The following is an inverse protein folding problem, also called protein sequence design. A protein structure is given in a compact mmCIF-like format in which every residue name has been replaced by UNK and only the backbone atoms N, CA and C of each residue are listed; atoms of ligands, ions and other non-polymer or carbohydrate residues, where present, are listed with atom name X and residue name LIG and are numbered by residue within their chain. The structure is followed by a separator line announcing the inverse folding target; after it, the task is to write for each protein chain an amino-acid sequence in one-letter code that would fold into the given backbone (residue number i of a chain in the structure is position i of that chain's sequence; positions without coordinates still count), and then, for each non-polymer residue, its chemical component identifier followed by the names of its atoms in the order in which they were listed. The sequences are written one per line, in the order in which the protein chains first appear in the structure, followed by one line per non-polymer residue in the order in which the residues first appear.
data_IF_969121083116
#
_entry.id   IF_969121083116
#
_cell.length_a   1.000
_cell.length_b   1.000
_cell.length_c   1.000
_cell.angle_alpha   90.00
_cell.angle_beta   90.00
_cell.angle_gamma   90.00
#
_symmetry.space_group_name_H-M   'P 1'
#
loop_
_entity.id
_entity.type
_entity.pdbx_description
1 polymer ?
#
# COMPACT_ATOMS: atom_id res chain seq x y z
N UNK A 1 12.67 -34.26 -2.69
CA UNK A 1 13.69 -34.45 -1.77
C UNK A 1 12.93 -34.01 -0.04
N UNK A 2 12.49 -34.68 0.49
CA UNK A 2 11.74 -34.20 1.98
C UNK A 2 13.05 -33.87 2.97
N UNK A 3 13.45 -32.66 3.27
CA UNK A 3 14.48 -32.45 4.07
C UNK A 3 14.19 -32.98 5.41
N UNK A 4 15.20 -33.82 5.56
CA UNK A 4 15.33 -35.01 6.99
C UNK A 4 15.48 -33.85 8.09
N UNK A 5 14.76 -33.70 9.19
CA UNK A 5 15.12 -33.22 10.54
C UNK A 5 15.86 -33.53 11.49
N UNK A 6 17.16 -32.89 11.20
CA UNK A 6 18.24 -33.58 12.20
C UNK A 6 18.42 -32.53 13.62
N UNK A 7 17.10 -32.29 13.90
CA UNK A 7 16.99 -31.53 15.30
C UNK A 7 17.27 -32.43 16.61
N UNK A 8 17.29 -33.70 16.49
CA UNK A 8 17.73 -35.10 17.52
C UNK A 8 18.72 -34.87 17.53
N UNK A 9 19.41 -35.19 16.79
CA UNK A 9 20.93 -35.45 16.48
C UNK A 9 22.17 -34.24 16.75
N UNK A 10 21.39 -33.44 16.37
CA UNK A 10 22.22 -32.13 16.72
C UNK A 10 21.85 -32.11 18.65
N UNK A 11 20.89 -32.25 19.23
CA UNK A 11 20.46 -31.97 20.72
C UNK A 11 21.91 -33.32 20.74
N UNK A 12 21.45 -34.25 20.34
CA UNK A 12 22.56 -35.33 21.42
C UNK A 12 23.88 -35.28 20.90
N UNK A 13 24.46 -34.82 20.14
CA UNK A 13 25.82 -33.96 19.94
C UNK A 13 26.15 -32.76 20.82
N UNK A 14 25.43 -31.88 21.37
CA UNK A 14 25.09 -30.98 21.84
C UNK A 14 25.37 -31.36 23.23
N UNK A 15 24.33 -32.24 23.79
CA UNK A 15 24.62 -32.61 25.15
C UNK A 15 25.81 -33.60 25.59
N UNK A 16 26.37 -34.40 24.63
CA UNK A 16 27.18 -35.00 24.90
C UNK A 16 28.89 -34.10 24.92
N UNK A 17 28.65 -32.91 23.96
CA UNK A 17 29.96 -32.17 24.03
C UNK A 17 29.80 -31.03 25.77
N UNK A 18 28.80 -31.17 26.02
CA UNK A 18 28.16 -30.43 27.25
C UNK A 18 29.05 -30.96 28.30
N UNK A 19 28.54 -32.36 28.97
CA UNK A 19 29.20 -33.29 29.16
C UNK A 19 30.72 -33.36 29.18
N UNK A 20 31.09 -33.38 28.17
CA UNK A 20 32.36 -33.76 28.01
C UNK A 20 33.97 -32.70 28.78
N UNK A 21 33.00 -31.29 28.25
CA UNK A 21 33.05 -29.85 28.79
C UNK A 21 33.60 -30.16 30.60
N UNK A 22 34.17 -30.61 30.99
CA UNK A 22 34.29 -30.42 32.34
C UNK A 22 34.02 -29.20 33.00
N UNK A 23 33.37 -28.94 34.07
CA UNK A 23 32.47 -27.92 34.86
C UNK A 23 33.93 -26.77 35.32
N UNK A 24 34.36 -25.89 34.29
CA UNK A 24 35.09 -25.07 34.21
C UNK A 24 35.07 -24.26 35.79
N UNK A 25 35.21 -24.11 36.50
CA UNK A 25 35.60 -23.42 37.89
C UNK A 25 35.34 -21.41 37.20
N UNK A 26 34.37 -21.69 36.72
CA UNK A 26 33.85 -20.34 36.59
C UNK A 26 34.46 -18.85 37.24
N UNK A 27 35.69 -19.00 36.74
CA UNK A 27 36.36 -17.43 37.15
C UNK A 27 35.18 -16.70 37.00
N UNK A 28 34.51 -15.61 38.27
CA UNK A 28 33.46 -15.25 38.91
C UNK A 28 33.72 -14.06 37.21
N UNK A 29 32.09 -14.48 36.19
CA UNK A 29 32.05 -13.77 35.33
C UNK A 29 31.66 -12.28 36.05
N UNK A 30 32.39 -11.40 35.10
CA UNK A 30 32.14 -9.98 35.41
C UNK A 30 30.23 -9.53 35.92
N UNK A 31 30.25 -9.18 37.06
CA UNK A 31 29.06 -9.02 37.86
C UNK A 31 27.66 -8.43 36.81
N UNK A 32 26.83 -9.17 36.45
CA UNK A 32 25.79 -8.48 35.47
C UNK A 32 25.52 -6.90 35.43
N UNK A 33 26.24 -6.43 34.47
CA UNK A 33 25.93 -4.91 34.33
C UNK A 33 24.38 -4.80 34.46
N UNK A 34 24.05 -3.91 35.46
CA UNK A 34 22.52 -3.96 35.48
C UNK A 34 21.68 -4.01 34.48
N UNK A 35 20.85 -4.82 34.32
CA UNK A 35 19.97 -4.62 33.26
C UNK A 35 18.48 -3.49 33.32
N UNK A 36 18.77 -2.21 34.00
CA UNK A 36 17.79 -1.68 34.39
C UNK A 36 17.64 -0.76 33.23
N UNK A 37 18.25 0.04 32.59
CA UNK A 37 18.24 0.24 31.34
C UNK A 37 17.63 -0.41 29.66
N UNK A 38 17.58 -1.70 30.20
CA UNK A 38 17.14 -2.57 28.69
C UNK A 38 15.87 -2.86 29.02
N UNK A 39 15.11 -2.64 29.82
CA UNK A 39 13.75 -2.86 29.87
C UNK A 39 12.48 -1.77 28.76
N UNK A 40 13.58 -1.02 28.89
CA UNK A 40 12.38 0.37 28.21
C UNK A 40 12.93 0.63 26.71
N UNK A 41 14.25 0.39 26.19
CA UNK A 41 14.25 -0.01 24.87
C UNK A 41 13.33 -1.07 24.18
N UNK A 42 13.13 -2.28 25.01
CA UNK A 42 12.31 -3.52 24.27
C UNK A 42 10.91 -3.10 24.38
N UNK A 43 10.46 -2.24 25.18
CA UNK A 43 9.15 -2.05 25.31
C UNK A 43 8.90 -1.05 24.10
N UNK A 44 9.79 0.04 23.27
CA UNK A 44 9.64 1.08 22.24
C UNK A 44 9.81 0.12 20.80
N UNK A 45 10.61 -1.01 21.10
CA UNK A 45 10.62 -2.08 19.85
C UNK A 45 9.64 -2.83 19.92
N UNK A 46 9.21 -3.41 20.86
CA UNK A 46 7.73 -3.89 20.72
C UNK A 46 6.60 -3.34 20.71
N UNK A 47 6.32 -2.15 20.66
CA UNK A 47 5.45 -0.90 20.09
C UNK A 47 5.53 -1.03 19.01
N UNK A 48 6.66 -0.17 18.33
CA UNK A 48 6.91 -0.47 16.71
C UNK A 48 6.58 -1.49 16.25
N UNK A 49 6.92 -3.01 16.13
CA UNK A 49 6.73 -4.19 15.41
C UNK A 49 5.33 -4.49 15.82
N UNK A 50 4.57 -4.27 16.95
CA UNK A 50 3.31 -4.42 17.17
C UNK A 50 2.58 -3.04 16.22
N UNK A 51 2.77 -2.41 15.90
CA UNK A 51 2.12 -1.58 14.97
C UNK A 51 2.37 -1.22 13.33
N UNK A 52 3.76 -2.03 12.84
CA UNK A 52 4.02 -2.47 11.60
C UNK A 52 2.93 -3.54 11.14
N UNK A 53 3.05 -4.55 12.13
CA UNK A 53 2.22 -5.98 12.30
C UNK A 53 0.31 -5.47 12.13
N UNK A 54 -0.10 -4.40 12.70
CA UNK A 54 -1.40 -4.16 12.53
C UNK A 54 -1.58 -3.68 10.98
N UNK A 55 -0.53 -2.48 10.53
CA UNK A 55 -0.86 -1.60 9.33
C UNK A 55 -0.81 -3.27 8.23
N UNK A 56 -0.15 -3.85 8.26
CA UNK A 56 -0.09 -5.07 7.78
C UNK A 56 -1.00 -5.96 7.49
N UNK A 57 -1.62 -6.25 8.56
CA UNK A 57 -2.76 -6.98 8.98
C UNK A 57 -4.41 -5.99 7.92
N UNK A 58 -4.16 -4.71 7.53
CA UNK A 58 -5.13 -4.06 7.23
C UNK A 58 -4.89 -4.02 6.36
N UNK A 59 -3.51 -4.13 5.24
CA UNK A 59 -3.18 -4.13 4.42
C UNK A 59 -3.93 -5.20 3.14
N UNK A 60 -3.25 -6.62 4.27
CA UNK A 60 -3.92 -7.69 3.57
C UNK A 60 -5.19 -8.21 3.64
N UNK A 61 -6.24 -7.28 4.97
CA UNK A 61 -7.24 -7.59 4.68
C UNK A 61 -8.66 -7.10 3.28
N UNK A 62 -7.23 -5.55 3.20
CA UNK A 62 -7.90 -5.07 2.23
C UNK A 62 -7.73 -5.61 0.76
N UNK A 63 -6.17 -5.93 0.30
CA UNK A 63 -5.61 -7.11 -0.52
C UNK A 63 -6.82 -8.20 -0.86
N UNK A 64 -6.88 -9.01 0.35
CA UNK A 64 -8.16 -10.07 -0.28
C UNK A 64 -9.42 -9.28 -0.36
N UNK A 65 -10.05 -8.61 0.01
CA UNK A 65 -11.07 -7.59 -0.37
C UNK A 65 -11.24 -7.47 -2.16
N UNK A 66 -10.02 -6.50 -2.36
CA UNK A 66 -10.18 -6.17 -3.80
C UNK A 66 -9.66 -7.47 -4.65
N UNK A 67 -9.33 -8.66 -4.38
CA UNK A 67 -9.43 -9.69 -5.06
C UNK A 67 -10.67 -10.49 -5.26
N UNK A 68 -11.71 -10.78 -3.59
CA UNK A 68 -12.44 -10.99 -4.03
C UNK A 68 -13.79 -10.61 -5.07
N UNK A 69 -13.78 -9.01 -4.59
CA UNK A 69 -14.66 -8.30 -4.88
C UNK A 69 -14.45 -7.86 -6.66
N UNK A 70 -12.89 -8.41 -7.15
CA UNK A 70 -12.88 -7.69 -8.27
C UNK A 70 -13.93 -7.98 -9.67
N UNK A 71 -14.42 -9.09 -9.36
CA UNK A 71 -14.94 -9.69 -10.83
C UNK A 71 -16.64 -8.73 -10.95
N UNK A 72 -17.01 -9.07 -9.15
CA UNK A 72 -18.31 -8.19 -9.13
C UNK A 72 -18.43 -6.99 -9.34
N UNK A 73 -17.15 -6.02 -8.89
CA UNK A 73 -16.69 -4.90 -9.03
C UNK A 73 -16.66 -4.46 -10.34
N UNK A 74 -15.88 -5.13 -11.15
CA UNK A 74 -15.99 -4.92 -13.14
C UNK A 74 -17.08 -4.91 -13.66
N UNK A 75 -18.46 -5.76 -13.31
CA UNK A 75 -19.68 -6.03 -14.04
C UNK A 75 -20.42 -5.21 -14.33
N UNK A 76 -20.81 -5.42 -15.14
CA UNK A 76 -21.52 -4.12 -16.38
C UNK A 76 -23.48 -4.51 -15.71
N UNK A 77 -23.07 -5.93 -15.55
CA UNK A 77 -24.43 -6.36 -15.52
C UNK A 77 -25.17 -5.51 -13.85
N UNK A 78 -26.54 -5.23 -14.30
CA UNK A 78 -27.18 -4.32 -12.98
C UNK A 78 -27.90 -5.62 -12.23
N UNK A 79 -27.68 -5.96 -10.90
CA UNK A 79 -28.26 -6.81 -10.07
C UNK A 79 -29.89 -7.31 -10.26
N UNK A 80 -29.95 -8.32 -10.43
CA UNK A 80 -31.49 -8.39 -10.68
C UNK A 80 -32.54 -7.96 -9.43
N UNK A 81 -33.80 -7.67 -9.64
CA UNK A 81 -34.27 -6.66 -8.31
C UNK A 81 -34.61 -7.51 -7.67
N UNK A 82 -34.60 -6.71 -6.29
CA UNK A 82 -34.18 -7.45 -5.23
C UNK A 82 -35.39 -8.20 -4.48
N UNK A 83 -36.24 -8.42 -5.37
CA UNK A 83 -37.72 -9.97 -4.98
C UNK A 83 -36.92 -11.24 -5.47
N UNK A 84 -35.74 -11.07 -5.97
CA UNK A 84 -35.38 -12.38 -6.83
C UNK A 84 -33.69 -12.09 -5.83
N UNK A 85 -33.04 -11.76 -5.23
CA UNK A 85 -31.90 -11.74 -4.48
C UNK A 85 -31.82 -12.75 -3.46
N UNK A 86 -31.24 -13.62 -3.51
CA UNK A 86 -31.37 -14.42 -1.68
C UNK A 86 -30.91 -13.71 -0.76
N UNK A 87 -31.93 -13.65 -0.14
CA UNK A 87 -31.78 -12.92 1.39
C UNK A 87 -30.46 -13.11 2.19
N UNK A 88 -30.04 -11.79 1.91
CA UNK A 88 -28.80 -11.69 2.59
C UNK A 88 -28.93 -12.08 4.21
N UNK A 89 -27.56 -12.56 4.87
CA UNK A 89 -27.59 -13.11 6.35
C UNK A 89 -27.78 -11.56 6.91
N UNK A 90 -28.59 -11.21 7.44
CA UNK A 90 -28.66 -10.02 8.47
C UNK A 90 -27.70 -10.46 9.99
N UNK A 91 -26.22 -10.27 9.26
CA UNK A 91 -25.13 -10.31 10.70
C UNK A 91 -25.36 -9.40 10.98
N UNK A 92 -25.53 -9.55 12.43
CA UNK A 92 -25.64 -7.91 13.51
C UNK A 92 -24.54 -7.25 13.72
N UNK A 93 -24.07 -6.56 12.82
CA UNK A 93 -22.81 -5.51 13.01
C UNK A 93 -23.22 -5.03 14.44
N UNK A 94 -22.57 -5.77 15.68
CA UNK A 94 -22.19 -4.52 16.86
C UNK A 94 -21.05 -4.06 16.58
N UNK A 95 -21.10 -2.66 17.16
CA UNK A 95 -20.47 -1.09 16.37
C UNK A 95 -18.75 -1.49 17.34
N UNK A 96 -18.79 -2.27 17.38
CA UNK A 96 -17.09 -2.78 18.25
C UNK A 96 -16.49 -3.58 17.35
N UNK A 97 -16.85 -4.29 16.04
CA UNK A 97 -16.77 -5.57 15.06
C UNK A 97 -14.97 -5.24 14.55
N UNK A 98 -13.54 -5.89 14.45
CA UNK A 98 -12.94 -5.78 13.93
C UNK A 98 -12.52 -5.41 12.41
N UNK A 99 -11.91 -5.06 12.10
CA UNK A 99 -12.20 -4.49 10.63
C UNK A 99 -12.27 -5.62 9.53
N UNK A 100 -11.77 -6.69 10.13
CA UNK A 100 -12.02 -8.37 9.40
C UNK A 100 -13.57 -8.44 9.04
N UNK A 101 -14.49 -8.19 9.69
CA UNK A 101 -16.02 -8.20 10.14
C UNK A 101 -16.43 -7.45 9.22
N UNK A 102 -15.71 -6.12 9.08
CA UNK A 102 -16.77 -5.15 7.93
C UNK A 102 -16.84 -5.66 6.49
N UNK A 103 -15.85 -6.02 6.19
CA UNK A 103 -15.77 -6.61 4.87
C UNK A 103 -16.55 -8.23 4.15
N UNK A 104 -16.55 -8.54 5.99
CA UNK A 104 -17.76 -10.16 5.33
C UNK A 104 -18.98 -10.21 4.51
N UNK A 105 -19.51 -8.87 4.65
CA UNK A 105 -20.33 -8.86 3.80
C UNK A 105 -20.57 -8.82 2.19
N UNK A 106 -19.20 -8.49 1.64
CA UNK A 106 -18.76 -8.44 0.51
C UNK A 106 -17.79 -9.53 -0.19
N UNK A 107 -17.72 -10.53 0.59
CA UNK A 107 -16.55 -11.47 0.74
C UNK A 107 -17.35 -12.74 -0.83
N UNK A 108 -18.79 -12.59 -0.31
CA UNK A 108 -19.29 -13.47 -1.14
C UNK A 108 -20.60 -13.12 -2.08
N UNK A 109 -20.57 -11.84 -2.52
CA UNK A 109 -21.40 -11.34 -3.14
C UNK A 109 -21.22 -11.47 -5.01
N UNK A 110 -21.84 -11.69 -5.59
CA UNK A 110 -21.81 -11.86 -6.78
C UNK A 110 -22.29 -10.58 -7.97
N UNK A 111 -23.08 -9.54 -7.27
CA UNK A 111 -23.47 -8.62 -8.00
C UNK A 111 -23.57 -7.61 -6.95
N UNK A 112 -22.80 -6.08 -7.70
CA UNK A 112 -22.86 -5.31 -6.55
C UNK A 112 -23.14 -4.23 -7.82
N UNK A 113 -24.38 -3.04 -6.36
CA UNK A 113 -24.67 -1.99 -6.99
C UNK A 113 -23.70 -1.37 -7.16
N UNK A 114 -24.12 0.38 -8.17
CA UNK A 114 -23.17 1.43 -7.70
C UNK A 114 -22.63 2.35 -6.42
N UNK A 115 -24.40 2.19 -5.42
CA UNK A 115 -23.80 2.44 -4.70
C UNK A 115 -22.84 1.24 -3.55
N UNK A 116 -22.87 0.37 -3.35
CA UNK A 116 -22.19 -0.63 -2.81
C UNK A 116 -20.46 -0.36 -3.40
N UNK A 117 -20.17 -0.36 -4.69
CA UNK A 117 -19.26 0.26 -5.52
C UNK A 117 -18.61 1.40 -4.96
N UNK A 118 -19.43 2.59 -4.65
CA UNK A 118 -18.82 3.45 -4.60
C UNK A 118 -18.52 3.39 -2.79
N UNK A 119 -19.06 2.38 -2.07
CA UNK A 119 -19.08 2.60 -0.49
C UNK A 119 -17.14 2.02 -0.52
N UNK A 120 -17.49 1.15 -1.40
CA UNK A 120 -16.27 -0.15 -1.31
C UNK A 120 -15.24 1.04 -1.91
N UNK A 121 -15.43 1.97 -2.48
CA UNK A 121 -13.87 3.16 -2.90
C UNK A 121 -13.61 3.85 -1.47
N UNK A 122 -14.68 4.11 -1.03
CA UNK A 122 -14.37 5.14 -0.08
C UNK A 122 -13.68 4.56 1.11
N UNK A 123 -14.24 3.17 1.52
CA UNK A 123 -13.61 2.71 2.44
C UNK A 123 -11.93 1.88 2.08
N UNK A 124 -11.53 1.66 1.17
CA UNK A 124 -10.58 1.38 0.63
C UNK A 124 -10.12 2.65 0.54
N UNK A 125 -9.80 4.08 0.08
CA UNK A 125 -9.18 5.18 0.58
C UNK A 125 -9.41 5.40 1.66
N UNK A 126 -10.35 5.38 2.40
CA UNK A 126 -10.04 5.46 4.26
C UNK A 126 -8.66 4.88 4.66
N UNK A 127 -8.83 3.59 4.28
CA UNK A 127 -7.83 2.17 4.96
C UNK A 127 -6.67 3.17 4.38
N UNK A 128 -6.20 3.30 3.15
CA UNK A 128 -5.06 3.56 2.35
C UNK A 128 -4.55 5.02 2.73
N UNK A 129 -5.63 5.78 3.68
CA UNK A 129 -4.75 6.98 3.65
C UNK A 129 -4.22 6.89 5.37
N UNK A 130 -4.93 5.85 6.09
CA UNK A 130 -4.92 5.72 7.20
C UNK A 130 -3.34 4.94 7.57
N UNK A 131 -3.30 4.05 6.80
CA UNK A 131 -2.24 3.37 6.97
C UNK A 131 -0.96 3.86 6.43
N UNK A 132 -0.98 5.27 5.70
CA UNK A 132 0.31 5.82 5.42
C UNK A 132 0.04 6.71 6.33
N UNK A 133 -0.99 7.54 7.09
CA UNK A 133 -0.50 8.20 8.20
C UNK A 133 0.41 7.20 9.46
N UNK A 134 -0.38 5.94 9.16
CA UNK A 134 0.33 5.37 10.28
C UNK A 134 2.18 4.87 10.38
N UNK A 135 2.35 4.75 8.71
CA UNK A 135 3.44 4.53 8.56
C UNK A 135 4.41 5.52 8.94
N UNK A 136 4.06 7.32 8.28
CA UNK A 136 4.45 8.08 8.75
C UNK A 136 4.55 8.29 9.90
N UNK A 137 4.26 8.11 10.55
CA UNK A 137 3.99 7.97 12.34
C UNK A 137 5.13 7.34 13.17
N UNK A 138 4.86 5.70 12.44
CA UNK A 138 6.21 4.70 12.34
C UNK A 138 7.87 5.70 11.67
N UNK A 139 7.51 6.22 10.80
CA UNK A 139 9.08 6.73 10.46
C UNK A 139 9.98 7.63 11.37
N UNK A 140 8.78 8.48 11.84
CA UNK A 140 8.85 9.76 12.68
C UNK A 140 9.51 9.48 14.17
N UNK A 141 9.00 7.88 14.44
CA UNK A 141 9.66 7.51 15.94
C UNK A 141 10.78 6.72 15.80
N UNK A 142 11.00 5.92 14.38
CA UNK A 142 12.00 5.68 13.89
C UNK A 142 13.56 7.09 13.89
N UNK A 143 13.30 8.25 13.37
CA UNK A 143 14.32 9.06 13.02
C UNK A 143 14.56 9.70 14.58
N UNK A 144 13.32 9.54 15.53
CA UNK A 144 13.88 9.83 16.72
C UNK A 144 14.88 9.02 17.84
N UNK A 145 14.12 7.58 17.41
CA UNK A 145 15.19 6.48 18.02
C UNK A 145 16.63 6.90 17.35
N UNK A 146 16.90 6.87 16.05
CA UNK A 146 18.44 7.15 15.66
C UNK A 146 19.16 7.80 16.15
N UNK A 147 18.21 9.28 16.12
CA UNK A 147 18.82 10.82 17.06
C UNK A 147 19.15 10.40 18.16
N UNK A 148 18.18 9.78 18.94
CA UNK A 148 18.41 9.28 20.35
C UNK A 148 20.07 8.57 20.37
N UNK A 149 20.05 7.97 19.60
CA UNK A 149 21.03 7.08 19.48
C UNK A 149 22.60 7.62 18.94
N UNK A 150 22.58 7.90 17.76
CA UNK A 150 23.48 9.29 18.07
C UNK A 150 23.62 10.10 18.64
N UNK A 151 23.27 10.64 19.59
CA UNK A 151 23.05 11.63 20.53
C UNK A 151 23.77 11.05 22.04
N UNK A 152 23.67 9.79 22.46
CA UNK A 152 24.05 9.06 23.38
C UNK A 152 25.32 8.58 22.89
N UNK A 153 25.75 8.29 21.87
CA UNK A 153 27.07 7.72 21.52
C UNK A 153 28.57 8.70 21.79
N UNK A 154 28.07 10.07 22.12
CA UNK A 154 29.24 11.03 22.53
C UNK A 154 30.05 11.35 23.68
N UNK A 155 31.04 11.14 23.88
CA UNK A 155 31.41 10.99 25.40
C UNK A 155 31.52 12.22 25.84
N UNK A 156 30.55 11.91 27.17
CA UNK A 156 30.80 13.11 27.95
C UNK A 156 31.94 13.44 28.53
N UNK A 157 33.10 13.01 28.76
CA UNK A 157 33.88 13.02 29.23
C UNK A 157 35.80 13.18 28.39
N UNK A 158 36.14 14.48 28.29
CA UNK A 158 37.44 14.75 27.70
C UNK A 158 38.73 13.94 27.61
N UNK A 159 38.53 12.96 29.21
CA UNK A 159 39.35 12.31 29.38
C UNK A 159 39.46 10.64 29.05
N UNK A 160 38.18 10.35 29.00
CA UNK A 160 37.65 8.63 27.63
C UNK A 160 37.70 9.07 26.24
N UNK A 161 38.18 10.17 25.62
CA UNK A 161 38.70 10.42 24.33
C UNK A 161 40.08 9.59 24.00
N UNK A 162 40.82 9.65 25.29
CA UNK A 162 42.01 9.41 24.99
C UNK A 162 42.48 7.54 25.13
N UNK A 163 41.19 7.05 25.51
CA UNK A 163 41.73 5.24 25.84
C UNK A 163 40.35 4.63 24.85
N UNK A 164 40.45 4.87 23.54
CA UNK A 164 39.58 4.44 22.73
C UNK A 164 39.06 2.41 23.12
N UNK A 165 39.64 1.88 23.51
CA UNK A 165 39.58 0.69 23.82
C UNK A 165 38.85 0.58 25.46
N UNK A 166 38.62 1.43 26.14
CA UNK A 166 37.30 1.15 27.40
C UNK A 166 36.28 2.14 27.27
N UNK A 167 35.87 2.61 26.19
CA UNK A 167 34.88 3.60 25.56
C UNK A 167 33.58 2.00 25.76
N UNK A 168 32.56 2.38 26.48
CA UNK A 168 31.64 1.24 26.66
C UNK A 168 30.99 0.98 25.08
N UNK A 169 31.53 0.47 24.13
CA UNK A 169 31.30 0.08 22.62
C UNK A 169 30.37 -0.76 22.87
N UNK A 170 29.88 -1.38 23.42
CA UNK A 170 29.37 -2.68 23.84
C UNK A 170 27.55 -3.07 23.52
N UNK A 171 27.12 -1.99 23.40
CA UNK A 171 25.53 -1.72 23.14
C UNK A 171 25.38 -1.20 21.88
N UNK A 172 26.26 -0.58 20.82
CA UNK A 172 26.22 0.01 19.59
C UNK A 172 26.10 -0.57 18.05
N UNK A 173 26.37 -2.37 18.61
CA UNK A 173 26.83 -3.31 17.76
C UNK A 173 25.49 -3.91 16.81
N UNK A 174 24.33 -3.50 17.51
CA UNK A 174 23.32 -3.94 17.21
C UNK A 174 21.93 -3.03 16.44
N UNK A 175 22.86 -1.39 17.30
CA UNK A 175 22.01 -0.33 16.07
C UNK A 175 21.79 -0.27 14.86
N UNK A 176 22.59 -0.58 14.05
CA UNK A 176 23.33 -0.07 12.35
C UNK A 176 21.65 -1.46 12.39
N UNK A 177 21.81 -2.68 12.69
CA UNK A 177 21.47 -4.05 12.18
C UNK A 177 19.70 -3.43 12.51
N UNK A 178 19.69 -3.64 13.77
CA UNK A 178 18.38 -2.74 14.12
C UNK A 178 17.41 -2.30 13.19
N UNK A 179 18.32 -0.56 12.73
CA UNK A 179 17.63 0.27 12.11
C UNK A 179 17.77 -0.14 10.60
N UNK A 180 18.66 -1.22 10.10
CA UNK A 180 18.28 -1.63 8.68
C UNK A 180 17.28 -2.76 8.72
N UNK A 181 16.71 -3.03 10.09
CA UNK A 181 15.52 -3.94 9.86
C UNK A 181 14.16 -3.63 9.78
N UNK A 182 14.27 -2.07 10.87
CA UNK A 182 13.29 -1.09 10.68
C UNK A 182 12.89 -1.01 9.68
N UNK A 183 14.16 -0.08 8.97
CA UNK A 183 14.03 0.39 7.31
C UNK A 183 13.31 -0.87 6.84
N UNK A 184 13.60 -1.69 6.49
CA UNK A 184 13.47 -2.89 5.58
C UNK A 184 11.57 -2.99 5.85
N UNK A 185 11.75 -3.34 6.85
CA UNK A 185 10.34 -3.10 7.50
C UNK A 185 9.23 -1.74 6.50
N UNK A 186 9.81 -1.09 7.06
CA UNK A 186 9.18 0.39 6.43
C UNK A 186 8.81 0.17 4.89
N UNK A 187 10.00 0.05 4.21
CA UNK A 187 9.90 0.22 2.99
C UNK A 187 9.16 -1.23 2.31
N UNK A 188 8.84 -2.64 2.95
CA UNK A 188 7.75 -3.31 2.46
C UNK A 188 6.85 -2.79 2.67
N UNK A 189 6.09 -2.50 3.64
CA UNK A 189 5.53 -1.54 4.05
C UNK A 189 4.72 -0.65 2.90
N UNK A 190 5.37 0.66 2.58
CA UNK A 190 5.33 0.94 1.81
C UNK A 190 5.40 0.45 0.40
N UNK A 191 6.36 -0.50 -0.43
CA UNK A 191 5.58 -0.96 -1.41
C UNK A 191 4.55 -1.44 -1.32
N UNK A 192 4.58 -2.28 -0.26
CA UNK A 192 3.08 -2.69 -0.13
C UNK A 192 1.55 -2.01 -0.36
N UNK A 193 1.91 -0.91 0.60
CA UNK A 193 1.05 0.57 0.22
C UNK A 193 1.01 0.92 -1.33
N UNK A 194 1.96 1.33 -1.89
CA UNK A 194 2.52 1.58 -3.46
C UNK A 194 1.86 0.36 -4.31
N UNK A 195 1.72 -0.86 -3.98
CA UNK A 195 1.23 -2.01 -5.04
C UNK A 195 -0.68 -2.03 -5.13
N UNK A 196 -0.99 -1.76 -3.41
CA UNK A 196 -2.61 -1.69 -2.86
C UNK A 196 -3.18 -0.50 -3.88
N UNK A 197 -2.37 0.88 -4.04
CA UNK A 197 -2.89 1.90 -4.16
C UNK A 197 -3.03 1.91 -5.84
N UNK A 198 -2.28 1.29 -6.63
CA UNK A 198 -1.93 0.94 -7.91
C UNK A 198 -3.35 -0.20 -8.12
N UNK A 199 -3.46 -0.87 -7.36
CA UNK A 199 -4.59 -2.14 -8.24
C UNK A 199 -5.88 -1.62 -7.23
N UNK A 200 -5.75 -0.56 -6.71
CA UNK A 200 -7.17 0.24 -6.47
C UNK A 200 -7.45 1.82 -7.83
N UNK A 201 -6.59 2.46 -8.48
CA UNK A 201 -6.55 2.86 -9.40
C UNK A 201 -6.99 2.40 -10.36
N UNK A 202 -5.93 0.96 -10.88
CA UNK A 202 -7.03 -0.19 -11.94
C UNK A 202 -8.27 -0.53 -12.10
N UNK A 203 -8.96 -0.54 -10.71
CA UNK A 203 -10.07 -1.02 -10.72
C UNK A 203 -11.03 0.12 -11.09
N UNK A 204 -10.51 1.31 -10.64
CA UNK A 204 -11.32 2.81 -11.04
C UNK A 204 -11.21 3.48 -12.47
N UNK A 205 -10.41 2.88 -12.52
CA UNK A 205 -9.80 3.13 -14.35
C UNK A 205 -11.06 2.51 -15.29
N UNK A 206 -10.49 1.31 -14.73
CA UNK A 206 -11.61 0.40 -15.53
C UNK A 206 -13.34 0.24 -15.43
N UNK A 207 -13.39 1.32 -14.55
CA UNK A 207 -15.07 1.56 -14.26
C UNK A 207 -15.01 2.44 -14.90
N UNK A 208 -14.42 3.59 -15.27
CA UNK A 208 -15.02 4.85 -15.75
C UNK A 208 -14.91 4.20 -16.75
N UNK A 209 -13.80 3.83 -17.29
CA UNK A 209 -13.95 3.52 -18.92
C UNK A 209 -15.18 2.62 -19.42
N UNK A 210 -15.22 1.40 -18.49
CA UNK A 210 -16.93 0.98 -18.89
C UNK A 210 -17.72 2.05 -18.82
N UNK A 211 -17.71 3.05 -17.74
CA UNK A 211 -19.35 3.78 -17.74
C UNK A 211 -18.70 4.72 -19.12
N UNK A 212 -17.79 4.76 -19.77
CA UNK A 212 -17.88 5.88 -21.09
C UNK A 212 -18.16 5.28 -21.78
N UNK A 213 -17.97 3.62 -22.04
CA UNK A 213 -18.46 2.97 -22.99
C UNK A 213 -19.91 2.76 -22.68
N UNK A 214 -20.20 2.56 -22.01
CA UNK A 214 -22.25 2.56 -21.55
C UNK A 214 -22.38 3.93 -21.76
N UNK A 215 -21.76 5.17 -21.57
CA UNK A 215 -22.71 5.96 -22.53
C UNK A 215 -22.71 6.30 -23.79
N UNK A 216 -22.06 6.22 -24.52
CA UNK A 216 -21.68 6.05 -26.14
C UNK A 216 -22.61 5.07 -26.29
N UNK A 217 -22.50 4.01 -25.84
CA UNK A 217 -23.70 2.78 -26.24
C UNK A 217 -24.93 2.98 -25.66
N UNK A 218 -25.58 3.78 -24.89
CA UNK A 218 -26.94 3.80 -24.70
C UNK A 218 -27.18 4.83 -25.61
N UNK A 219 -26.67 6.08 -26.15
CA UNK A 219 -26.56 6.72 -27.37
C UNK A 219 -26.68 5.88 -28.88
N UNK A 220 -25.92 5.00 -28.86
CA UNK A 220 -26.23 4.36 -30.11
C UNK A 220 -27.13 3.32 -30.39
N UNK A 221 -28.09 2.82 -29.35
CA UNK A 221 -28.50 1.73 -28.15
C UNK A 221 -30.07 2.43 -28.83
N UNK A 222 -30.25 4.18 -28.79
CA UNK A 222 -31.18 4.59 -28.65
C UNK A 222 -31.59 5.13 -30.22
N UNK A 223 -30.31 5.76 -31.05
CA UNK A 223 -30.38 6.02 -32.32
C UNK A 223 -30.78 3.93 -32.98
N UNK A 224 -30.42 3.30 -32.53
CA UNK A 224 -30.57 1.60 -33.39
C UNK A 224 -31.97 1.13 -32.79
N UNK A 225 -32.38 1.60 -31.61
CA UNK A 225 -33.91 1.43 -31.54
C UNK A 225 -34.83 2.37 -32.00
N UNK A 226 -34.61 4.08 -31.88
CA UNK A 226 -35.29 4.72 -32.55
C UNK A 226 -35.06 4.53 -34.26
N UNK A 227 -34.44 3.68 -34.91
CA UNK A 227 -34.30 3.25 -36.15
C UNK A 227 -35.66 1.97 -36.32
N UNK A 228 -35.25 0.91 -35.01
CA UNK A 228 -36.03 -0.29 -35.42
C UNK A 228 -37.32 -0.23 -34.76
N UNK A 229 -37.57 1.30 -34.50
CA UNK A 229 -39.10 1.97 -34.32
C UNK A 229 -39.47 3.27 -35.48
N UNK A 230 -38.88 2.35 -36.73
CA UNK A 230 -39.07 3.33 -37.86
C UNK A 230 -39.60 4.68 -37.80
N UNK A 231 -38.95 5.03 -36.63
CA UNK A 231 -38.78 7.06 -37.08
C UNK A 231 -37.51 7.42 -37.52
N UNK A 232 -36.36 6.52 -38.08
CA UNK A 232 -35.50 7.03 -38.97
C UNK A 232 -35.33 6.35 -40.40
N UNK A 233 -36.47 6.31 -41.12
CA UNK A 233 -36.20 5.87 -42.43
C UNK A 233 -36.13 7.27 -43.03
N UNK A 234 -34.67 7.44 -43.82
CA UNK A 234 -34.25 8.01 -45.19
C UNK A 234 -32.71 8.89 -43.83
N UNK A 235 -32.13 9.05 -43.14
CA UNK A 235 -31.00 9.74 -43.22
C UNK A 235 -29.69 8.82 -43.79
N UNK A 236 -29.74 9.43 -45.09
CA UNK A 236 -28.40 9.51 -46.22
C UNK A 236 -27.49 9.74 -45.45
N UNK A 237 -26.26 9.07 -45.23
CA UNK A 237 -24.82 9.28 -44.98
C UNK A 237 -24.89 10.67 -45.27
N UNK A 238 -24.78 11.55 -44.37
CA UNK A 238 -24.17 12.83 -43.57
C UNK A 238 -23.13 13.01 -43.15
N UNK A 239 -21.72 12.70 -43.00
CA UNK A 239 -20.91 12.95 -41.95
C UNK A 239 -20.44 14.35 -41.71
N UNK A 240 -21.17 14.70 -40.34
CA UNK A 240 -21.05 16.32 -40.08
C UNK A 240 -19.66 16.08 -39.51
N UNK A 241 -18.64 16.82 -39.69
CA UNK A 241 -17.30 17.10 -39.54
C UNK A 241 -17.35 17.88 -37.62
N UNK A 242 -16.55 17.51 -36.95
CA UNK A 242 -16.55 17.84 -35.87
C UNK A 242 -16.27 19.30 -35.42
N UNK A 243 -15.97 20.01 -35.19
CA UNK A 243 -16.33 20.75 -34.33
C UNK A 243 -17.20 22.19 -34.48
N UNK A 244 -18.08 22.29 -35.39
CA UNK A 244 -18.97 23.60 -35.76
C UNK A 244 -20.08 23.67 -35.22
N UNK A 245 -20.00 24.75 -33.88
CA UNK A 245 -21.53 24.75 -33.38
C UNK A 245 -22.48 26.09 -34.16
N UNK A 246 -22.45 25.63 -35.19
CA UNK A 246 -24.05 25.75 -36.25
C UNK A 246 -25.19 26.20 -35.40
N UNK A 247 -25.74 27.82 -35.40
CA UNK A 247 -26.99 28.34 -34.60
C UNK A 247 -28.08 27.68 -35.75
N UNK A 248 -29.33 27.44 -35.07
CA UNK A 248 -30.47 26.91 -35.69
C UNK A 248 -31.01 27.61 -36.90
N UNK A 249 -30.64 28.66 -37.16
CA UNK A 249 -31.31 29.73 -37.80
C UNK A 249 -30.35 30.26 -38.97
N UNK A 250 -28.91 29.19 -39.63
CA UNK A 250 -28.44 29.73 -41.13
C UNK A 250 -29.70 29.43 -41.91
N UNK A 251 -29.59 30.23 -43.07
CA UNK A 251 -30.38 30.17 -44.48
C UNK A 251 -30.14 29.41 -45.30
N UNK A 252 -28.71 29.17 -45.02
CA UNK A 252 -27.76 29.05 -45.86
C UNK A 252 -28.03 27.13 -46.63
N UNK A 253 -28.66 26.49 -45.46
CA UNK A 253 -28.99 25.13 -45.64
C UNK A 253 -30.41 25.03 -46.78
N UNK A 254 -31.32 26.23 -47.05
CA UNK A 254 -32.42 26.29 -47.94
C UNK A 254 -32.63 26.13 -48.96
N UNK A 255 -32.00 24.77 -49.87
CA UNK A 255 -32.29 24.57 -51.05
C UNK A 255 -33.45 23.40 -51.64
N UNK A 256 -34.24 24.10 -52.24
CA UNK A 256 -34.58 23.79 -53.39
C UNK A 256 -34.92 22.01 -53.65
N UNK A 257 -36.16 21.73 -52.99
CA UNK A 257 -36.54 20.30 -53.60
C UNK A 257 -37.44 20.69 -54.82
N UNK A 258 -37.27 19.77 -56.09
CA UNK A 258 -37.43 20.12 -57.31
C UNK A 258 -39.16 19.64 -57.22
N UNK A 259 -39.70 20.44 -58.48
CA UNK A 259 -41.13 20.25 -58.78
C UNK A 259 -42.14 19.00 -58.55
N UNK A 260 -41.53 17.93 -58.62
CA UNK A 260 -42.34 16.77 -59.29
C UNK A 260 -42.08 15.59 -58.21
N UNK A 261 -43.09 15.82 -57.21
CA UNK A 261 -44.19 14.29 -56.84
C UNK A 261 -45.12 14.48 -55.56
N UNK A 262 -45.68 14.48 -56.00
CA UNK A 262 -46.85 14.36 -55.61
C UNK A 262 -47.83 12.75 -54.56
N UNK A 263 -47.01 12.88 -53.54
CA UNK A 263 -47.06 11.79 -52.95
C UNK A 263 -47.73 12.52 -51.30
N UNK A 264 -48.86 12.42 -50.47
CA UNK A 264 -49.19 13.30 -49.17
C UNK A 264 -48.63 12.74 -47.95
N UNK A 265 -47.98 11.66 -47.92
CA UNK A 265 -47.63 10.94 -47.21
C UNK A 265 -46.21 10.58 -46.56
N UNK A 266 -45.27 11.94 -46.90
CA UNK A 266 -44.08 11.45 -46.83
C UNK A 266 -43.45 12.76 -46.30
N UNK A 267 -44.46 13.71 -45.16
CA UNK A 267 -43.59 15.05 -45.21
C UNK A 267 -43.20 15.16 -43.31
N UNK A 268 -43.89 13.73 -43.16
CA UNK A 268 -43.64 13.56 -41.29
C UNK A 268 -42.14 13.48 -40.69
N UNK A 269 -41.32 12.76 -41.14
CA UNK A 269 -39.98 12.38 -40.98
C UNK A 269 -38.58 13.44 -40.37
N UNK A 270 -38.66 14.69 -40.87
CA UNK A 270 -37.38 15.50 -40.16
C UNK A 270 -38.40 17.06 -40.22
N UNK A 271 -38.17 17.68 -39.38
CA UNK A 271 -38.61 18.44 -38.13
C UNK A 271 -38.15 19.76 -38.58
N UNK A 272 -38.86 19.94 -39.90
CA UNK A 272 -39.53 21.19 -40.55
C UNK A 272 -40.76 21.17 -40.10
N UNK A 273 -40.95 22.72 -38.99
CA UNK A 273 -42.31 22.63 -38.40
C UNK A 273 -42.99 23.22 -39.84
N UNK A 274 -43.68 22.55 -39.88
CA UNK A 274 -44.88 23.38 -41.34
C UNK A 274 -45.74 24.59 -40.17
N UNK A 275 -45.01 26.02 -40.66
CA UNK A 275 -46.33 26.56 -40.06
C UNK A 275 -47.72 26.60 -40.24
N UNK A 276 -48.38 25.90 -40.90
CA UNK A 276 -49.53 25.37 -40.93
C UNK A 276 -50.35 24.38 -40.64
N UNK A 277 -49.14 23.28 -40.01
CA UNK A 277 -49.52 22.40 -38.70
C UNK A 277 -50.34 22.55 -37.53
N UNK A 278 -51.59 22.10 -37.18
CA UNK A 278 -51.72 23.00 -35.92
C UNK A 278 -51.24 22.17 -35.03
N UNK A 279 -51.00 23.26 -33.53
CA UNK A 279 -49.94 23.26 -32.92
C UNK A 279 -49.72 22.04 -32.17
N UNK A 280 -48.58 21.43 -31.84
CA UNK A 280 -48.87 20.17 -31.42
C UNK A 280 -49.40 19.88 -30.34
N UNK A 281 -50.27 20.74 -29.38
CA UNK A 281 -50.94 20.52 -28.27
C UNK A 281 -52.63 20.31 -29.09
N UNK A 282 -52.52 20.38 -29.90
CA UNK A 282 -53.73 19.94 -30.64
C UNK A 282 -54.00 18.55 -31.43
N UNK A 283 -52.57 18.06 -31.24
CA UNK A 283 -52.60 16.56 -31.65
C UNK A 283 -52.42 15.81 -30.63
N UNK A 284 -51.71 15.77 -29.70
CA UNK A 284 -51.48 15.02 -28.44
C UNK A 284 -52.40 15.15 -27.62
N UNK A 285 -53.00 14.63 -26.50
CA UNK A 285 -54.01 14.06 -25.32
C UNK A 285 -53.12 15.15 -24.51
N UNK A 286 -53.67 15.67 -23.89
CA UNK A 286 -53.19 16.42 -22.34
C UNK A 286 -52.08 15.34 -21.52
N UNK A 287 -53.17 14.50 -21.69
CA UNK A 287 -52.33 13.10 -20.82
C UNK A 287 -51.03 13.02 -21.48
N UNK A 288 -50.93 12.44 -22.93
CA UNK A 288 -49.47 12.41 -23.36
C UNK A 288 -48.47 13.21 -22.81
N UNK A 289 -48.73 14.55 -23.23
CA UNK A 289 -48.06 15.61 -22.84
C UNK A 289 -47.44 15.82 -22.03
N UNK A 290 -48.36 15.52 -20.89
CA UNK A 290 -47.62 15.31 -19.30
C UNK A 290 -46.63 13.91 -19.02
N UNK A 291 -47.22 13.28 -19.64
CA UNK A 291 -46.16 11.90 -19.49
C UNK A 291 -44.60 12.23 -20.61
N UNK A 292 -44.94 13.09 -21.87
CA UNK A 292 -43.67 13.06 -22.65
C UNK A 292 -42.88 14.27 -21.36
N UNK A 293 -43.36 15.52 -20.88
CA UNK A 293 -42.90 16.42 -19.70
C UNK A 293 -42.43 15.68 -18.32
N UNK A 294 -42.61 14.48 -17.49
CA UNK A 294 -42.46 13.61 -16.95
C UNK A 294 -40.90 12.84 -17.17
N UNK A 295 -40.89 12.55 -18.44
CA UNK A 295 -40.04 11.66 -19.22
C UNK A 295 -39.03 12.11 -19.50
N UNK A 296 -39.07 13.67 -19.86
CA UNK A 296 -38.10 14.31 -20.21
C UNK A 296 -37.13 14.73 -18.90
N UNK A 297 -37.94 15.23 -18.00
CA UNK A 297 -37.66 15.48 -16.45
C UNK A 297 -36.76 14.90 -16.06
N UNK A 298 -37.07 13.39 -15.94
CA UNK A 298 -36.90 12.22 -15.75
C UNK A 298 -35.39 11.73 -16.26
N UNK A 299 -35.36 11.75 -17.93
CA UNK A 299 -34.16 12.19 -18.34
C UNK A 299 -32.78 13.01 -18.02
N UNK A 300 -33.28 14.40 -17.57
CA UNK A 300 -33.13 14.80 -17.84
C UNK A 300 -31.70 14.86 -15.76
N UNK A 301 -32.94 14.51 -15.22
CA UNK A 301 -32.30 14.25 -13.98
C UNK A 301 -31.74 13.18 -13.94
N UNK A 302 -31.66 11.67 -14.43
CA UNK A 302 -30.96 10.51 -15.30
C UNK A 302 -29.40 11.81 -15.83
N UNK A 303 -29.49 12.01 -16.87
CA UNK A 303 -28.31 12.72 -17.16
C UNK A 303 -27.29 13.28 -16.53
N UNK A 304 -28.06 14.44 -15.38
CA UNK A 304 -27.19 15.43 -14.22
C UNK A 304 -27.37 14.34 -13.14
N UNK A 305 -27.37 13.28 -12.45
CA UNK A 305 -26.79 11.91 -11.82
C UNK A 305 -25.38 11.72 -12.43
N UNK A 306 -25.59 11.22 -13.47
CA UNK A 306 -24.64 10.47 -14.78
C UNK A 306 -23.56 11.46 -14.47
N UNK A 307 -23.72 12.53 -14.93
CA UNK A 307 -22.59 13.47 -15.48
C UNK A 307 -22.00 13.40 -12.95
N UNK A 308 -22.87 13.95 -12.34
CA UNK A 308 -22.43 14.09 -11.18
C UNK A 308 -21.17 12.52 -10.50
N UNK A 309 -21.86 12.09 -11.04
CA UNK A 309 -20.92 10.19 -10.59
C UNK A 309 -20.10 10.13 -11.09
N UNK A 310 -19.88 10.98 -12.66
CA UNK A 310 -18.89 10.78 -13.81
C UNK A 310 -17.81 11.98 -12.81
N UNK A 311 -18.23 13.11 -12.93
CA UNK A 311 -17.38 14.06 -11.90
C UNK A 311 -16.75 13.66 -10.47
N UNK A 312 -17.58 12.89 -9.80
CA UNK A 312 -16.62 12.07 -8.43
C UNK A 312 -16.05 10.93 -8.54
N UNK A 313 -15.70 10.43 -9.98
CA UNK A 313 -15.29 9.15 -10.66
C UNK A 313 -14.04 9.86 -10.29
N UNK A 314 -13.93 10.79 -11.28
CA UNK A 314 -12.61 11.64 -11.87
C UNK A 314 -12.02 12.00 -10.61
N UNK A 315 -12.72 12.65 -9.48
CA UNK A 315 -12.11 13.71 -8.58
C UNK A 315 -11.60 12.56 -7.11
N UNK A 316 -12.07 11.56 -7.60
CA UNK A 316 -11.08 10.36 -6.75
C UNK A 316 -10.41 9.68 -7.10
N UNK A 317 -10.50 9.18 -8.23
CA UNK A 317 -9.50 9.06 -9.28
C UNK A 317 -8.09 9.98 -9.56
N UNK A 318 -8.50 11.34 -9.75
CA UNK A 318 -7.16 12.04 -9.35
C UNK A 318 -6.42 12.03 -7.72
N UNK A 319 -7.45 11.99 -6.97
CA UNK A 319 -6.78 11.88 -5.90
C UNK A 319 -5.95 10.39 -5.34
N UNK A 320 -6.48 9.63 -5.64
CA UNK A 320 -5.38 8.04 -5.65
C UNK A 320 -4.35 8.39 -6.63
N UNK A 321 -4.73 8.79 -8.05
CA UNK A 321 -3.11 9.02 -8.74
C UNK A 321 -1.82 10.26 -7.94
N UNK A 322 -2.46 10.68 -7.78
CA UNK A 322 -1.42 12.21 -6.51
C UNK A 322 -0.78 10.91 -5.48
N UNK A 323 -1.70 10.18 -4.49
CA UNK A 323 -1.47 9.49 -3.48
C UNK A 323 -0.66 8.39 -4.18
N UNK A 324 -0.85 7.67 -5.14
CA UNK A 324 0.31 6.60 -5.54
C UNK A 324 1.57 7.66 -6.40
N UNK A 325 1.34 8.75 -6.81
CA UNK A 325 2.55 9.33 -7.68
C UNK A 325 3.42 9.52 -5.96
N UNK A 326 3.17 10.00 -5.14
CA UNK A 326 3.72 10.15 -3.79
C UNK A 326 4.30 9.37 -3.27
N UNK A 327 3.45 7.86 -3.25
CA UNK A 327 4.38 7.06 -3.01
C UNK A 327 5.19 6.00 -3.62
N UNK A 328 5.17 6.38 -4.79
CA UNK A 328 6.48 5.78 -5.65
C UNK A 328 7.42 7.15 -5.85
N UNK A 329 7.58 8.19 -5.20
CA UNK A 329 8.76 8.77 -5.69
C UNK A 329 9.20 8.88 -3.69
N UNK A 330 8.44 8.79 -2.77
CA UNK A 330 9.19 8.15 -1.74
C UNK A 330 9.79 7.18 -1.64
N UNK A 331 9.15 5.76 -2.17
CA UNK A 331 9.84 4.49 -2.20
C UNK A 331 11.04 4.47 -3.34
N UNK A 332 10.97 5.27 -4.46
CA UNK A 332 12.37 5.61 -4.88
C UNK A 332 13.36 5.87 -4.07
N UNK A 333 13.07 7.24 -2.85
CA UNK A 333 13.90 7.72 -2.51
C UNK A 333 14.46 6.84 -1.09
N UNK A 334 13.35 6.59 -0.20
CA UNK A 334 13.72 5.06 0.39
C UNK A 334 14.71 4.30 0.21
N UNK A 335 14.39 3.71 -1.29
CA UNK A 335 14.80 2.79 -1.68
C UNK A 335 16.73 2.38 -1.67
N UNK A 336 16.94 3.77 -1.85
CA UNK A 336 18.83 4.41 -2.21
C UNK A 336 19.47 4.21 -0.74
N UNK A 337 18.61 4.77 0.30
CA UNK A 337 18.87 4.96 1.62
C UNK A 337 18.77 3.12 2.65
N UNK A 338 17.96 2.76 1.92
CA UNK A 338 17.87 1.24 2.89
C UNK A 338 18.96 0.38 2.53
N UNK A 339 19.61 0.46 1.45
CA UNK A 339 20.35 -0.26 0.49
C UNK A 339 21.74 0.06 1.31
N UNK A 340 21.63 1.25 1.50
CA UNK A 340 23.44 1.94 2.61
C UNK A 340 22.96 1.58 3.73
N UNK A 341 22.12 1.67 4.47
CA UNK A 341 21.59 0.84 5.91
C UNK A 341 21.80 -0.54 5.47
N UNK A 342 21.66 -1.37 5.38
CA UNK A 342 21.70 -2.88 4.53
C UNK A 342 23.21 -3.05 4.56
N UNK A 343 24.16 -2.39 3.57
CA UNK A 343 25.70 -2.18 3.31
C UNK A 343 26.02 -1.81 5.01
N UNK A 344 25.60 -0.94 5.47
CA UNK A 344 26.28 -0.37 6.85
C UNK A 344 26.04 -1.70 7.94
N UNK A 345 24.58 -2.24 7.90
CA UNK A 345 24.84 -3.80 8.78
C UNK A 345 25.31 -4.50 8.53
N UNK A 346 25.59 -5.08 7.28
CA UNK A 346 26.29 -6.00 6.68
C UNK A 346 28.10 -5.68 6.96
N UNK A 347 28.38 -4.68 7.05
CA UNK A 347 29.92 -4.13 7.36
C UNK A 347 29.74 -4.19 9.03
N UNK A 348 29.04 -4.36 9.84
CA UNK A 348 28.81 -3.91 11.08
C UNK A 348 28.94 -5.47 11.33
N UNK A 349 28.38 -6.36 10.65
CA UNK A 349 28.47 -7.46 11.59
C UNK A 349 29.82 -8.13 11.10
N UNK A 350 30.38 -7.84 10.03
CA UNK A 350 31.91 -8.30 9.76
C UNK A 350 32.79 -8.04 10.42
N UNK A 351 32.75 -6.30 11.16
CA UNK A 351 33.57 -5.67 11.94
C UNK A 351 33.76 -6.70 13.00
N UNK A 352 31.87 -6.98 14.14
CA UNK A 352 31.69 -7.63 14.90
C UNK A 352 32.36 -8.89 14.82
N UNK A 353 32.68 -9.50 13.44
CA UNK A 353 33.77 -10.91 13.57
C UNK A 353 34.86 -11.06 13.76
N UNK A 354 35.79 -10.02 12.96
CA UNK A 354 36.90 -9.30 13.05
C UNK A 354 37.14 -9.23 14.79
N UNK A 355 36.48 -8.46 15.31
CA UNK A 355 36.58 -7.90 16.85
C UNK A 355 36.37 -9.00 17.43
N UNK A 356 35.98 -10.42 17.42
CA UNK A 356 35.58 -11.95 18.48
C UNK A 356 36.83 -12.37 18.06
N UNK A 357 37.28 -12.31 16.50
CA UNK A 357 38.61 -13.06 16.55
C UNK A 357 39.60 -12.50 16.78
N UNK A 358 39.89 -11.07 17.15
CA UNK A 358 40.90 -9.91 17.91
C UNK A 358 40.90 -10.76 19.51
N UNK A 359 40.01 -10.60 19.96
CA UNK A 359 39.52 -10.98 21.52
C UNK A 359 39.86 -12.09 21.86
N UNK A 360 39.81 -13.31 20.69
CA UNK A 360 40.25 -14.38 20.86
C UNK A 360 41.81 -14.57 21.24
N UNK A 361 42.83 -13.94 19.47
CA UNK A 361 43.58 -14.08 19.80
C UNK A 361 44.75 -13.29 20.80
N UNK A 362 43.98 -12.02 21.45
CA UNK A 362 44.43 -11.72 22.88
C UNK A 362 44.87 -11.91 23.65
N UNK A 363 43.10 -13.24 23.92
CA UNK A 363 43.43 -13.99 24.79
C UNK A 363 44.62 -14.67 24.77
N UNK A 364 44.92 -15.60 23.82
CA UNK A 364 46.19 -16.11 23.75
C UNK A 364 47.26 -15.66 23.81
N UNK A 365 47.91 -14.28 23.39
CA UNK A 365 48.99 -13.86 23.81
C UNK A 365 49.15 -13.32 25.23
N UNK A 366 47.95 -13.05 26.34
CA UNK A 366 47.85 -12.52 27.09
C UNK A 366 48.60 -14.00 28.36
N UNK A 367 48.18 -14.87 27.63
CA UNK A 367 48.69 -16.21 28.37
C UNK A 367 50.29 -16.62 27.68
N UNK A 368 50.74 -16.28 26.70
CA UNK A 368 52.28 -16.09 26.58
C UNK A 368 52.91 -15.12 27.01
N UNK A 369 52.42 -13.86 27.24
CA UNK A 369 53.23 -13.03 28.25
C UNK A 369 53.25 -13.15 29.14
N UNK A 370 51.57 -13.79 29.89
CA UNK A 370 52.12 -14.27 31.66
C UNK A 370 52.76 -15.17 31.50
N UNK A 371 53.56 -15.99 30.91
CA UNK A 371 54.51 -17.26 30.98
C UNK A 371 55.94 -16.89 30.42
N UNK A 372 55.84 -15.43 29.50
CA UNK A 372 56.94 -14.78 29.59
C UNK A 372 57.44 -14.01 30.58
N UNK A 373 56.61 -13.33 31.01
CA UNK A 373 56.99 -12.38 32.69
C UNK A 373 57.52 -13.38 34.06
N UNK A 374 56.75 -14.18 34.03
CA UNK A 374 57.26 -15.53 34.89
C UNK A 374 58.51 -15.84 34.57
N UNK A 375 59.06 -16.40 33.13
CA UNK A 375 60.38 -16.71 33.02
C UNK A 375 61.35 -15.63 33.30
N UNK A 376 60.96 -14.51 32.97
CA UNK A 376 61.76 -13.46 32.68
C UNK A 376 62.59 -12.46 34.33
N UNK A 377 60.84 -13.36 35.78
CA UNK A 377 61.19 -12.73 37.02
C UNK A 377 61.99 -13.99 37.53
N UNK A 378 61.86 -15.40 37.21
CA UNK A 378 62.22 -16.19 37.56
C UNK A 378 64.31 -16.16 37.26
N UNK A 379 64.33 -15.91 36.23
CA UNK A 379 66.05 -15.68 35.53
C UNK A 379 66.12 -14.25 36.19
N UNK A 380 65.85 -12.93 36.20
CA UNK A 380 66.24 -11.45 36.67
C UNK A 380 66.58 -12.42 38.28
N UNK A 381 65.79 -13.56 38.80
CA UNK A 381 65.91 -13.59 40.32
C UNK A 381 67.37 -14.52 40.12
N UNK A 382 67.46 -15.40 39.62
CA UNK A 382 68.66 -16.14 39.51
C UNK A 382 69.83 -15.58 38.83
N UNK A 383 70.22 -14.51 37.88
CA UNK A 383 70.85 -13.77 38.04
C UNK A 383 71.44 -12.98 39.54
N UNK A 384 70.89 -12.30 40.10
CA UNK A 384 71.14 -11.56 40.91
C UNK A 384 71.52 -11.99 42.09
N UNK A 385 70.88 -13.78 42.26
CA UNK A 385 71.64 -14.66 43.25
C UNK A 385 73.00 -14.92 42.47
N UNK A 386 73.28 -15.04 41.47
CA UNK A 386 74.43 -15.16 40.79
C UNK A 386 75.36 -14.25 41.14
N UNK A 387 75.09 -13.62 41.21
CA UNK A 387 75.79 -11.94 41.37
C UNK A 387 76.46 -11.67 42.85
N UNK A 388 75.42 -12.00 43.85
CA UNK A 388 75.64 -12.01 45.13
C UNK A 388 76.34 -13.46 45.52
N UNK A 389 76.54 -14.43 45.00
CA UNK A 389 77.34 -15.61 45.14
C UNK A 389 78.70 -15.18 44.58
N UNK A 390 78.92 -14.43 43.55
CA UNK A 390 80.30 -14.37 43.17
C UNK A 390 81.12 -13.54 43.54
N UNK A 391 80.33 -12.26 43.93
CA UNK A 391 80.56 -10.91 44.56
C UNK A 391 81.28 -11.41 45.93
N UNK A 392 80.24 -12.44 46.66
CA UNK A 392 80.77 -13.40 48.11
C UNK A 392 82.08 -13.70 47.93
#
# INVERSE_FOLDING_TARGET
MPATDQTTLFKSILTTQQSSLAASTRSKSPAPISRKGKAKEGEDEGEFLKEAYRIHTHLRSLQRLLASVRKAYLSTVEPPPLSRRPKEPQRNVSGDAKVEEQWARWEKVKYLTDKERDEIDLRARMILRRCQERIGILEVTEQKRKSKVISSAKPTSTFLSLLPSLASSSISNFEPILSAHHASILWTLNEFLARLTGAVSDLQTERVKRREERSKTLGAGATLEAQQLGLVSHARKRSIPEGVITDVHDPAFSHTIGKDFSDPHLSHGLGIIDPSAPAIDQLLSQEQIRTFESENNALLEHMSSTLSSVLSAEASLLEISQLQSELIRHLAQQTEMVEQLYEDAVGSVAEVKRANEQLIKARERGKDGRLFLLIFILGASFSLLFLDWYAA
#
